data_IF_444901533932
#
_entry.id   IF_444901533932
#
_cell.length_a   1.000
_cell.length_b   1.000
_cell.length_c   1.000
_cell.angle_alpha   90.00
_cell.angle_beta   90.00
_cell.angle_gamma   90.00
#
_symmetry.space_group_name_H-M   'P 1'
#
loop_
_entity.id
_entity.type
_entity.pdbx_description
1 polymer ?
#
# COMPACT_ATOMS: atom_id res chain seq x y z
N UNK A 1 -3.97 8.74 -14.95
CA UNK A 1 -4.05 8.02 -13.79
C UNK A 1 -2.62 6.93 -14.11
N UNK A 2 -2.64 6.13 -14.43
CA UNK A 2 -1.02 5.19 -14.15
C UNK A 2 -0.09 5.72 -14.81
N UNK A 3 0.23 6.96 -15.82
CA UNK A 3 1.43 7.36 -16.08
C UNK A 3 1.24 8.53 -14.51
N UNK A 4 0.59 9.19 -14.15
CA UNK A 4 0.93 10.29 -13.07
C UNK A 4 0.82 9.03 -12.02
N UNK A 5 0.67 7.82 -11.88
CA UNK A 5 0.89 6.59 -9.98
C UNK A 5 2.16 6.30 -10.53
N UNK A 6 2.69 5.88 -11.87
CA UNK A 6 3.95 5.98 -11.96
C UNK A 6 4.62 7.19 -11.78
N UNK A 7 4.60 8.16 -11.88
CA UNK A 7 5.53 9.10 -11.60
C UNK A 7 5.49 9.83 -10.68
N UNK A 8 4.39 9.15 -9.78
CA UNK A 8 4.14 9.10 -7.95
C UNK A 8 5.08 8.32 -7.53
N UNK A 9 4.88 7.44 -7.69
CA UNK A 9 5.67 6.02 -7.50
C UNK A 9 6.20 5.31 -8.06
N UNK A 10 7.54 5.77 -8.13
CA UNK A 10 8.75 5.12 -9.33
C UNK A 10 8.74 3.86 -8.98
N UNK A 11 9.13 3.65 -7.76
CA UNK A 11 9.41 1.97 -7.17
C UNK A 11 8.50 1.48 -7.51
N UNK A 12 7.53 1.22 -8.34
CA UNK A 12 6.45 0.46 -9.04
C UNK A 12 7.63 -0.32 -10.20
N UNK A 13 8.52 0.51 -10.70
CA UNK A 13 9.61 -0.01 -11.87
C UNK A 13 10.51 -0.92 -11.23
N UNK A 14 10.60 -0.80 -10.25
CA UNK A 14 11.63 -1.97 -9.23
C UNK A 14 11.03 -3.04 -9.18
N UNK A 15 9.28 -3.39 -9.75
CA UNK A 15 9.40 -5.17 -9.39
C UNK A 15 9.42 -5.55 -10.71
N UNK A 16 10.18 -6.52 -10.80
CA UNK A 16 10.85 -7.10 -11.99
C UNK A 16 9.61 -7.97 -12.67
N UNK A 17 8.79 -8.92 -11.92
CA UNK A 17 7.52 -9.38 -12.37
C UNK A 17 6.42 -8.81 -13.06
N UNK A 18 6.39 -8.59 -14.49
CA UNK A 18 5.20 -7.75 -14.82
C UNK A 18 3.94 -8.39 -14.54
N UNK A 19 3.44 -9.54 -14.31
CA UNK A 19 2.36 -9.43 -14.05
C UNK A 19 2.12 -8.89 -12.44
N UNK A 20 3.12 -8.70 -11.30
CA UNK A 20 2.85 -8.31 -9.75
C UNK A 20 2.87 -7.07 -10.53
N UNK A 21 3.45 -6.51 -11.03
CA UNK A 21 3.86 -4.78 -11.50
C UNK A 21 2.52 -4.52 -11.54
N UNK A 22 1.92 -5.39 -12.75
CA UNK A 22 0.60 -4.97 -13.51
C UNK A 22 -0.38 -4.81 -12.31
N UNK A 23 -0.18 -5.99 -11.58
CA UNK A 23 -1.78 -6.06 -10.26
C UNK A 23 -1.50 -5.27 -9.55
N UNK A 24 -0.09 -4.59 -9.19
CA UNK A 24 0.11 -3.30 -8.19
C UNK A 24 -0.77 -2.41 -8.79
N UNK A 25 -0.45 -1.77 -10.09
CA UNK A 25 -1.30 -0.83 -10.53
C UNK A 25 -2.42 -0.71 -10.75
N UNK A 26 -2.76 -2.06 -11.09
CA UNK A 26 -4.42 -1.83 -10.93
C UNK A 26 -5.21 -2.15 -9.91
N UNK A 27 -4.24 -2.53 -9.02
CA UNK A 27 -5.07 -2.36 -7.58
C UNK A 27 -5.26 -0.57 -7.33
N UNK A 28 -4.01 -0.07 -7.10
CA UNK A 28 -4.04 1.48 -6.86
C UNK A 28 -4.96 2.19 -7.88
N UNK A 29 -5.16 2.02 -9.80
CA UNK A 29 -6.26 2.68 -9.91
C UNK A 29 -7.72 2.52 -9.48
N UNK A 30 -7.80 1.09 -9.41
CA UNK A 30 -9.58 0.42 -8.53
C UNK A 30 -9.86 0.70 -7.49
N UNK A 31 -8.85 1.24 -6.10
CA UNK A 31 -9.13 1.73 -5.29
C UNK A 31 -9.37 3.44 -5.42
N UNK A 32 -8.51 4.20 -6.24
CA UNK A 32 -8.74 5.02 -6.29
C UNK A 32 -9.71 6.26 -6.88
N UNK A 33 -10.16 4.52 -7.73
CA UNK A 33 -11.47 5.12 -8.78
C UNK A 33 -12.49 4.64 -7.21
N UNK A 34 -12.86 4.09 -6.96
CA UNK A 34 -13.46 3.91 -5.14
C UNK A 34 -13.36 4.84 -4.59
N UNK A 35 -12.71 5.15 -3.98
CA UNK A 35 -12.64 6.18 -3.38
C UNK A 35 -12.51 7.47 -3.72
N UNK A 36 -12.61 7.78 -4.62
CA UNK A 36 -13.10 9.29 -5.37
C UNK A 36 -11.63 10.09 -5.19
N UNK A 37 -10.62 9.67 -5.29
CA UNK A 37 -9.36 10.31 -5.45
C UNK A 37 -8.73 10.11 -7.13
N UNK A 38 -7.88 11.56 -6.61
CA UNK A 38 -7.12 11.85 -8.08
C UNK A 38 -5.50 11.42 -7.45
N UNK A 39 -4.80 10.73 -8.46
CA UNK A 39 -3.31 10.58 -7.59
C UNK A 39 -2.29 12.07 -6.93
N UNK A 40 -2.49 13.16 -7.49
CA UNK A 40 -1.97 14.10 -6.70
C UNK A 40 -2.62 14.51 -5.25
N UNK A 41 -3.40 13.96 -5.39
CA UNK A 41 -4.44 14.24 -3.61
C UNK A 41 -3.61 12.84 -2.69
N UNK A 42 -2.95 11.92 -3.00
CA UNK A 42 -2.18 11.63 -2.15
C UNK A 42 -1.04 11.85 -1.45
N UNK A 43 -0.69 13.19 -2.03
CA UNK A 43 0.21 14.11 -1.43
C UNK A 43 -0.46 14.84 -0.43
N UNK A 44 -1.36 14.43 -0.08
CA UNK A 44 -2.42 15.59 0.86
C UNK A 44 -3.13 14.62 1.74
N UNK A 45 -3.13 13.35 1.13
CA UNK A 45 -3.57 12.94 2.41
C UNK A 45 -3.04 12.12 3.78
N UNK A 46 -3.74 12.40 4.59
CA UNK A 46 -2.14 12.01 6.03
C UNK A 46 -2.02 10.87 6.27
N UNK A 47 -0.89 10.38 6.51
CA UNK A 47 -0.69 8.56 6.56
C UNK A 47 -1.06 8.06 7.56
N UNK A 48 -1.69 9.19 8.40
CA UNK A 48 -2.80 8.46 9.69
C UNK A 48 -3.81 9.64 9.96
N UNK A 49 -4.92 9.25 11.06
CA UNK A 49 -5.66 9.88 11.60
C UNK A 49 -5.50 10.28 12.76
N UNK A 50 -4.45 9.53 13.63
CA UNK A 50 -4.53 9.28 14.68
C UNK A 50 -3.64 10.34 15.54
N UNK A 51 -3.55 11.26 14.92
CA UNK A 51 -2.38 12.88 15.12
C UNK A 51 -3.05 13.47 14.71
N UNK A 52 -3.58 15.01 15.42
CA UNK A 52 -3.93 16.00 15.15
C UNK A 52 -2.97 16.79 14.58
N UNK A 53 -2.11 16.37 14.19
CA UNK A 53 -0.79 17.54 13.19
C UNK A 53 -1.00 16.48 11.96
N UNK A 54 -0.55 17.01 10.98
CA UNK A 54 -0.16 16.63 9.74
C UNK A 54 1.47 16.34 9.79
N UNK A 55 1.97 15.11 9.58
CA UNK A 55 3.18 14.85 9.64
C UNK A 55 3.86 14.70 8.26
N UNK A 56 3.03 13.83 7.85
CA UNK A 56 3.69 13.32 6.53
C UNK A 56 2.70 12.56 5.46
N UNK A 57 2.31 13.13 4.42
CA UNK A 57 1.15 12.40 3.64
C UNK A 57 1.08 10.84 3.57
N UNK A 58 0.54 10.52 2.92
CA UNK A 58 0.36 8.90 2.40
C UNK A 58 1.24 8.34 1.20
N UNK A 59 1.55 9.77 0.89
CA UNK A 59 2.77 9.08 -0.21
C UNK A 59 4.34 9.35 -0.06
N UNK A 60 4.38 10.63 0.89
CA UNK A 60 6.01 10.15 1.86
C UNK A 60 5.89 8.45 2.37
N UNK A 61 4.96 8.75 3.06
CA UNK A 61 4.85 7.10 4.00
C UNK A 61 5.01 5.91 3.03
N UNK A 62 4.33 5.66 2.33
CA UNK A 62 4.74 4.33 0.98
C UNK A 62 5.28 4.54 0.70
N UNK A 63 6.44 5.75 -0.23
CA UNK A 63 7.79 6.20 -0.11
C UNK A 63 8.64 5.63 0.67
N UNK A 64 8.76 6.18 2.02
CA UNK A 64 9.28 5.71 3.06
C UNK A 64 9.27 4.22 3.10
N UNK A 65 8.48 3.41 3.30
CA UNK A 65 8.14 2.48 3.81
C UNK A 65 8.70 1.10 2.37
N UNK A 66 8.54 1.52 1.50
CA UNK A 66 9.59 0.89 0.12
C UNK A 66 10.92 0.95 -0.08
N UNK A 67 10.90 2.29 0.07
CA UNK A 67 12.95 1.63 0.25
C UNK A 67 12.89 1.00 1.16
N UNK A 68 13.03 1.24 2.16
CA UNK A 68 12.94 0.71 3.19
C UNK A 68 13.36 -0.57 3.46
N UNK A 69 11.89 -1.18 3.15
CA UNK A 69 11.73 -2.63 2.58
C UNK A 69 12.51 -3.10 2.00
N UNK A 70 12.83 -2.55 0.49
CA UNK A 70 13.42 -3.04 -0.66
C UNK A 70 15.18 -3.02 -0.58
N UNK A 71 15.43 -1.98 0.04
CA UNK A 71 17.01 -2.31 0.51
C UNK A 71 17.02 -3.06 1.70
N UNK A 72 16.34 -3.52 2.79
CA UNK A 72 16.43 -4.61 3.68
C UNK A 72 16.32 -5.85 3.29
N UNK A 73 15.50 -6.25 2.16
CA UNK A 73 15.24 -7.57 1.62
C UNK A 73 16.43 -7.66 0.17
N UNK A 74 16.92 -6.84 -0.16
CA UNK A 74 18.39 -7.26 -1.08
C UNK A 74 19.37 -7.36 0.14
N UNK A 75 19.55 -6.38 1.26
CA UNK A 75 20.86 -6.71 2.36
C UNK A 75 20.53 -7.77 2.55
N UNK A 76 19.72 -8.26 3.39
CA UNK A 76 18.98 -9.65 4.22
C UNK A 76 19.79 -11.12 2.62
N UNK A 77 19.38 -10.67 1.49
CA UNK A 77 19.65 -11.73 0.62
C UNK A 77 21.16 -11.71 0.17
N UNK A 78 21.84 -10.52 0.19
CA UNK A 78 22.91 -10.48 0.09
C UNK A 78 24.10 -11.23 0.99
N UNK A 79 23.42 -10.69 2.23
CA UNK A 79 23.90 -11.62 3.64
C UNK A 79 23.94 -13.44 3.82
N UNK A 80 22.80 -14.05 3.38
CA UNK A 80 22.25 -14.86 3.32
C UNK A 80 22.84 -15.80 2.16
N UNK A 81 23.15 -15.46 0.77
CA UNK A 81 23.38 -15.64 -0.63
C UNK A 81 23.53 -17.23 -0.87
N UNK A 82 24.66 -17.71 0.21
CA UNK A 82 24.83 -19.04 -0.02
C UNK A 82 23.91 -20.29 0.90
N UNK A 83 22.61 -19.14 1.40
CA UNK A 83 22.00 -20.34 1.33
C UNK A 83 20.27 -20.03 1.16
N UNK A 84 19.76 -20.93 -0.08
CA UNK A 84 19.11 -19.94 -1.03
C UNK A 84 17.45 -20.30 -0.47
N UNK A 85 17.52 -21.44 1.20
CA UNK A 85 15.89 -21.25 1.22
C UNK A 85 16.03 -20.13 2.08
N UNK A 86 16.60 -19.47 2.37
CA UNK A 86 16.53 -17.94 3.28
C UNK A 86 16.28 -16.92 2.49
N UNK A 87 16.41 -16.94 0.90
CA UNK A 87 16.14 -15.83 0.18
C UNK A 87 15.03 -15.39 0.39
N UNK A 88 14.49 -14.25 0.48
CA UNK A 88 13.48 -13.47 0.07
C UNK A 88 12.73 -13.01 -1.42
N UNK A 89 11.35 -12.81 -1.49
CA UNK A 89 11.23 -12.31 -2.89
C UNK A 89 11.16 -10.92 -2.80
N UNK A 90 12.14 -10.16 -3.59
CA UNK A 90 12.12 -8.59 -3.42
C UNK A 90 10.67 -8.23 -3.82
N UNK A 91 10.57 -8.61 -5.21
CA UNK A 91 9.44 -7.94 -5.72
C UNK A 91 8.28 -8.11 -5.47
N UNK A 92 7.91 -8.78 -4.29
CA UNK A 92 6.91 -9.10 -3.92
C UNK A 92 6.93 -8.35 -2.09
N UNK A 93 8.06 -7.87 -1.82
CA UNK A 93 8.14 -6.93 -0.56
C UNK A 93 8.22 -5.82 -1.23
N UNK A 94 8.88 -5.39 -2.86
CA UNK A 94 8.12 -4.34 -3.07
C UNK A 94 6.93 -3.63 -3.01
N UNK A 95 6.07 -4.49 -3.88
CA UNK A 95 4.56 -4.70 -4.29
C UNK A 95 3.83 -4.96 -2.72
N UNK A 96 4.22 -5.78 -1.54
CA UNK A 96 3.85 -5.49 -0.54
C UNK A 96 3.88 -3.83 0.35
N UNK A 97 5.08 -3.32 0.18
CA UNK A 97 5.32 -2.49 0.66
C UNK A 97 4.47 -1.05 -0.11
N UNK A 98 4.44 -0.95 -1.46
CA UNK A 98 3.62 -0.07 -1.93
C UNK A 98 1.94 -0.09 -1.55
N UNK A 99 1.01 -1.97 -1.58
CA UNK A 99 0.17 -1.63 -0.93
C UNK A 99 -0.57 -1.81 0.20
N UNK A 100 0.44 -1.48 1.02
CA UNK A 100 0.30 -2.10 2.71
C UNK A 100 -0.87 -1.36 3.55
N UNK A 101 -1.05 -0.15 2.86
CA UNK A 101 -2.18 0.90 2.93
C UNK A 101 -3.30 1.62 2.00
N UNK A 102 -2.79 0.63 1.11
CA UNK A 102 -4.22 1.40 0.21
C UNK A 102 -5.56 1.20 0.30
N UNK A 103 -5.69 0.31 1.00
CA UNK A 103 -7.47 0.35 1.77
C UNK A 103 -7.65 1.84 2.30
N UNK A 104 -6.73 2.86 3.03
CA UNK A 104 -7.22 3.71 3.64
C UNK A 104 -7.48 4.92 2.41
N UNK A 105 -7.43 4.70 1.40
CA UNK A 105 -7.68 5.17 0.23
C UNK A 105 -9.50 4.91 0.06
N UNK A 106 -10.19 3.79 0.81
CA UNK A 106 -11.31 3.81 1.16
C UNK A 106 -11.85 4.21 2.49
N UNK A 107 -11.15 4.10 3.08
CA UNK A 107 -11.12 4.15 4.36
C UNK A 107 -10.66 5.70 4.79
N UNK A 108 -10.57 6.69 4.16
CA UNK A 108 -10.31 8.32 4.37
C UNK A 108 -11.52 9.01 3.53
N UNK A 109 -12.15 10.05 3.87
CA UNK A 109 -12.66 11.07 2.97
C UNK A 109 -12.17 12.42 3.34
N UNK A 110 -12.46 13.03 2.16
CA UNK A 110 -12.28 14.68 2.69
C UNK A 110 -13.83 15.16 3.05
N UNK A 111 -13.54 15.93 4.16
CA UNK A 111 -14.97 16.45 4.87
C UNK A 111 -15.37 17.65 4.08
N UNK A 112 -16.29 18.48 3.84
CA UNK A 112 -16.64 19.59 3.35
C UNK A 112 -15.74 20.72 4.13
N UNK A 113 -15.38 20.66 5.36
CA UNK A 113 -14.49 21.55 5.51
C UNK A 113 -13.13 21.56 5.52
N UNK A 114 -12.65 20.62 4.45
CA UNK A 114 -11.18 20.04 4.31
C UNK A 114 -10.58 19.37 5.21
N UNK A 115 -11.22 19.00 5.80
CA UNK A 115 -10.30 17.80 6.90
C UNK A 115 -10.92 16.62 6.76
N UNK A 116 -9.68 15.70 6.79
CA UNK A 116 -9.77 14.61 6.95
C UNK A 116 -10.41 13.61 7.45
N UNK A 117 -11.34 12.67 7.54
CA UNK A 117 -11.99 11.60 8.57
C UNK A 117 -12.23 9.91 7.62
N UNK A 118 -12.43 9.41 8.53
CA UNK A 118 -12.69 7.81 8.27
C UNK A 118 -14.20 7.82 7.49
N UNK A 119 -14.32 7.15 6.78
CA UNK A 119 -15.74 7.15 5.60
C UNK A 119 -16.57 6.51 6.71
N UNK A 120 -17.92 5.96 6.50
CA UNK A 120 -18.76 4.20 7.60
C UNK A 120 -18.07 3.61 7.04
N UNK A 121 -17.80 3.18 5.67
CA UNK A 121 -17.27 1.86 5.39
C UNK A 121 -16.22 1.72 5.75
N UNK A 122 -15.03 2.70 5.82
CA UNK A 122 -13.59 2.15 6.67
C UNK A 122 -13.90 1.93 8.11
N UNK A 123 -15.07 2.82 9.16
CA UNK A 123 -15.09 2.70 10.60
C UNK A 123 -15.58 0.90 10.87
N UNK A 124 -16.34 0.38 9.35
CA UNK A 124 -16.72 -1.32 9.59
C UNK A 124 -16.41 -2.04 8.96
N UNK A 125 -15.04 -1.50 7.86
CA UNK A 125 -14.03 -2.82 7.44
C UNK A 125 -12.40 -1.56 7.06
N UNK A 126 -11.96 -2.28 8.27
CA UNK A 126 -10.64 -1.03 8.59
C UNK A 126 -9.36 -1.44 7.11
N UNK A 127 -8.64 -0.63 6.49
CA UNK A 127 -8.20 -0.77 5.71
C UNK A 127 -6.99 -1.93 5.40
N UNK A 128 -6.61 -2.76 6.56
CA UNK A 128 -5.69 -3.69 6.13
C UNK A 128 -6.88 -4.72 5.49
N UNK A 129 -8.19 -5.03 5.80
CA UNK A 129 -8.78 -5.93 5.64
C UNK A 129 -9.57 -5.39 4.31
N UNK A 130 -9.76 -4.20 3.31
CA UNK A 130 -10.09 -3.32 2.81
C UNK A 130 -9.19 -3.86 1.47
N UNK A 131 -7.92 -3.31 1.48
CA UNK A 131 -6.98 -3.18 0.95
C UNK A 131 -6.59 -4.40 0.31
N UNK A 132 -6.87 -5.67 1.31
CA UNK A 132 -6.37 -7.06 1.03
C UNK A 132 -7.34 -7.92 0.07
N UNK A 133 -8.68 -7.27 0.15
CA UNK A 133 -9.86 -7.98 -0.93
C UNK A 133 -9.57 -7.05 -1.96
N UNK A 134 -9.50 -6.06 -2.39
CA UNK A 134 -9.24 -5.16 -3.11
C UNK A 134 -7.80 -5.40 -4.05
N UNK A 135 -6.57 -6.02 -3.56
CA UNK A 135 -5.59 -6.46 -4.33
C UNK A 135 -6.21 -8.27 -4.16
N UNK A 136 -6.80 -8.69 -4.07
CA UNK A 136 -7.12 -10.44 -4.45
C UNK A 136 -8.15 -10.19 -5.50
N UNK A 137 -8.98 -9.26 -6.01
CA UNK A 137 -9.79 -9.12 -6.73
C UNK A 137 -9.29 -8.45 -8.10
N UNK A 138 -7.91 -7.73 -8.04
CA UNK A 138 -6.97 -7.04 -9.00
C UNK A 138 -5.71 -8.33 -9.19
N UNK A 139 -6.28 -9.63 -8.35
CA UNK A 139 -5.12 -11.02 -9.16
C UNK A 139 -3.80 -10.77 -8.68
N UNK A 140 -3.73 -9.54 -7.24
CA UNK A 140 -2.51 -9.99 -6.75
C UNK A 140 -2.59 -11.42 -5.94
N UNK A 141 -1.09 -12.21 -5.48
CA UNK A 141 -0.88 -13.24 -5.26
C UNK A 141 -1.34 -13.59 -3.53
N UNK A 142 -2.14 -14.49 -3.13
CA UNK A 142 -2.09 -14.37 -1.44
C UNK A 142 -1.63 -14.51 -0.74
N UNK A 143 0.18 -14.59 -0.90
CA UNK A 143 1.06 -13.70 0.16
C UNK A 143 1.27 -12.54 -0.15
N UNK A 144 0.64 -11.83 -1.01
CA UNK A 144 0.51 -10.33 -0.88
C UNK A 144 -0.52 -9.57 -0.43
N UNK A 145 -1.85 -10.61 -0.49
CA UNK A 145 -2.86 -10.02 0.37
C UNK A 145 -3.00 -10.64 1.50
N UNK A 146 -2.16 -11.30 2.02
CA UNK A 146 -1.71 -11.95 3.44
C UNK A 146 -0.88 -10.51 3.74
N UNK A 147 0.00 -10.08 3.25
CA UNK A 147 1.32 -9.25 3.64
C UNK A 147 0.46 -8.03 4.43
N UNK A 148 -1.01 -6.81 3.17
CA UNK A 148 -1.92 -6.48 3.19
C UNK A 148 -2.42 -5.83 4.83
N UNK A 149 -3.28 -7.35 4.71
CA UNK A 149 -3.65 -8.26 5.82
C UNK A 149 -3.34 -8.08 7.49
N UNK A 150 -2.41 -8.10 7.41
CA UNK A 150 -1.63 -8.34 8.54
C UNK A 150 -0.31 -7.50 8.83
N UNK A 151 -0.42 -6.77 8.32
CA UNK A 151 0.67 -5.35 8.28
C UNK A 151 0.66 -4.39 9.47
N UNK A 152 -0.83 -4.33 10.00
CA UNK A 152 -0.79 -3.58 11.24
C UNK A 152 -2.08 -3.90 12.41
N UNK A 153 -2.21 -3.81 13.50
CA UNK A 153 -2.69 -4.48 14.32
C UNK A 153 -4.13 -4.82 14.47
N UNK A 154 -4.96 -3.43 13.77
CA UNK A 154 -6.32 -3.94 13.23
C UNK A 154 -6.12 -4.72 12.31
N UNK A 155 -5.48 -5.77 11.68
CA UNK A 155 -5.45 -6.97 10.96
C UNK A 155 -5.87 -7.80 11.77
N UNK A 156 -5.23 -8.22 13.05
CA UNK A 156 -5.05 -9.28 13.91
C UNK A 156 -6.82 -8.57 15.03
N UNK A 157 -7.53 -8.00 15.36
CA UNK A 157 -8.85 -7.46 15.50
C UNK A 157 -9.69 -8.51 15.00
N UNK A 158 -10.20 -9.41 16.07
CA UNK A 158 -11.39 -9.46 15.89
C UNK A 158 -12.52 -8.62 16.21
N UNK A 159 -13.42 -8.81 15.58
CA UNK A 159 -14.63 -7.90 15.36
C UNK A 159 -15.66 -8.25 16.67
#
# INVERSE_FOLDING_TARGET
MKDELLQLFPEIGLIGNASLQKNVIDTYIATLEQGNWKVKELCEIPFTLDFPEFIFSYADHVHGVTQISAEAAKAFNRTYASNKKYQVNVDLTIAGALLHDVGKLLEYERSENGYFRKTAYGRALRHPVSGAILAHACGCPKELCHIIAVHAAEGDCSI
#
